data_IF_948976166830
#
_entry.id   IF_948976166830
#
_cell.length_a   1.000
_cell.length_b   1.000
_cell.length_c   1.000
_cell.angle_alpha   90.00
_cell.angle_beta   90.00
_cell.angle_gamma   90.00
#
_symmetry.space_group_name_H-M   'P 1'
#
loop_
_entity.id
_entity.type
_entity.pdbx_description
1 polymer ?
#
# COMPACT_ATOMS: atom_id res chain seq x y z
N UNK A 1 12.46 -6.24 11.77
CA UNK A 1 11.77 -6.13 10.95
C UNK A 1 11.78 -4.91 10.03
N UNK A 2 11.00 -5.16 8.24
CA UNK A 2 11.41 -4.61 7.14
C UNK A 2 10.31 -3.78 7.15
N UNK A 3 10.60 -2.20 7.02
CA UNK A 3 9.41 -1.60 6.82
C UNK A 3 9.39 -1.40 5.31
N UNK A 4 8.33 -1.59 4.37
CA UNK A 4 8.45 -1.42 3.16
C UNK A 4 7.12 -0.33 2.40
N UNK A 5 6.97 0.72 1.87
CA UNK A 5 5.92 1.24 1.06
C UNK A 5 6.03 0.85 -0.12
N UNK A 6 4.08 0.96 -0.77
CA UNK A 6 4.32 0.39 -2.28
C UNK A 6 3.09 1.00 -2.46
N UNK A 7 2.61 2.22 -3.40
CA UNK A 7 1.38 2.64 -4.28
C UNK A 7 1.87 3.92 -5.04
N UNK A 8 0.81 4.69 -5.30
CA UNK A 8 0.79 5.17 -6.53
C UNK A 8 0.41 6.71 -5.63
N UNK A 9 1.30 8.01 -6.74
CA UNK A 9 1.03 8.94 -5.86
C UNK A 9 0.36 10.31 -7.28
N UNK A 10 0.12 11.28 -6.73
CA UNK A 10 -0.32 12.54 -7.74
C UNK A 10 0.62 12.74 -9.07
N UNK A 11 1.79 12.39 -8.74
CA UNK A 11 3.41 12.58 -9.66
C UNK A 11 3.79 11.41 -10.05
N UNK A 12 2.94 10.48 -10.15
CA UNK A 12 3.12 9.25 -11.23
C UNK A 12 2.33 8.87 -11.57
N UNK A 13 1.08 8.78 -11.10
CA UNK A 13 -0.42 8.23 -11.59
C UNK A 13 -1.31 9.62 -11.41
N UNK A 14 -2.27 9.47 -12.60
CA UNK A 14 -3.91 10.33 -12.82
C UNK A 14 -4.20 10.33 -11.76
N UNK A 15 -5.19 11.01 -11.83
CA UNK A 15 -6.60 11.39 -10.86
C UNK A 15 -7.27 9.48 -11.13
N UNK A 16 -7.82 9.44 -12.03
CA UNK A 16 -8.50 8.19 -12.70
C UNK A 16 -8.24 6.72 -12.21
N UNK A 17 -7.01 6.83 -12.59
CA UNK A 17 -6.00 5.69 -11.75
C UNK A 17 -5.73 5.19 -10.33
N UNK A 18 -5.63 6.45 -9.50
CA UNK A 18 -5.33 6.44 -8.15
C UNK A 18 -6.97 6.16 -7.59
N UNK A 19 -8.15 6.87 -8.14
CA UNK A 19 -9.34 6.74 -7.53
C UNK A 19 -9.96 5.11 -8.24
N UNK A 20 -9.37 4.42 -8.84
CA UNK A 20 -9.61 2.65 -8.95
C UNK A 20 -8.74 2.07 -7.94
N UNK A 21 -7.77 2.39 -7.15
CA UNK A 21 -7.38 1.97 -6.03
C UNK A 21 -8.29 2.16 -4.83
N UNK A 22 -8.38 3.65 -5.03
CA UNK A 22 -9.13 4.28 -3.50
C UNK A 22 -10.52 3.14 -3.06
N UNK A 23 -10.47 2.87 -1.56
CA UNK A 23 -11.29 2.38 -0.98
C UNK A 23 -11.58 0.60 -1.25
N UNK A 24 -10.36 -0.15 -0.34
CA UNK A 24 -10.28 -1.36 -0.34
C UNK A 24 -10.59 -2.01 1.60
N UNK A 25 -11.26 -1.96 2.18
CA UNK A 25 -11.59 -2.18 3.14
C UNK A 25 -11.20 -3.31 3.42
N UNK A 26 -11.00 -4.32 2.87
CA UNK A 26 -10.24 -5.82 3.01
C UNK A 26 -8.91 -5.78 2.54
N UNK A 27 -7.79 -4.92 2.02
CA UNK A 27 -6.96 -4.76 1.91
C UNK A 27 -5.89 -5.09 3.23
N UNK A 28 -6.03 -4.84 4.50
CA UNK A 28 -5.82 -4.96 5.93
C UNK A 28 -5.35 -6.29 5.66
N UNK A 29 -6.73 -7.32 5.63
CA UNK A 29 -6.68 -8.10 6.19
C UNK A 29 -6.20 -8.91 5.09
N UNK A 30 -6.11 -8.74 3.78
CA UNK A 30 -5.29 -9.37 2.71
C UNK A 30 -4.09 -9.27 3.28
N UNK A 31 -3.27 -8.08 3.29
CA UNK A 31 -2.07 -7.57 3.75
C UNK A 31 -1.28 -8.68 4.95
N UNK A 32 -2.27 -8.93 5.33
CA UNK A 32 -1.56 -9.86 6.93
C UNK A 32 -1.41 -10.94 6.47
N UNK A 33 -2.49 -11.27 5.75
CA UNK A 33 -2.45 -12.98 5.04
C UNK A 33 -1.25 -13.25 4.13
N UNK A 34 -0.78 -12.63 3.82
CA UNK A 34 0.82 -12.19 3.16
C UNK A 34 1.90 -12.26 3.45
N UNK A 35 2.35 -12.32 4.92
CA UNK A 35 2.89 -12.14 5.75
C UNK A 35 3.90 -11.06 5.90
N UNK A 36 2.78 -10.05 6.21
CA UNK A 36 2.70 -8.47 6.57
C UNK A 36 2.79 -8.44 8.27
N UNK A 37 3.77 -8.89 8.64
CA UNK A 37 3.46 -8.52 10.48
C UNK A 37 2.18 -7.06 11.10
N UNK A 38 2.73 -6.01 10.32
CA UNK A 38 1.76 -4.92 10.18
C UNK A 38 1.26 -4.87 8.98
N UNK A 39 0.23 -4.03 8.66
CA UNK A 39 -0.24 -3.65 7.33
C UNK A 39 -0.67 -1.90 7.69
N UNK A 40 -0.50 -1.22 6.65
CA UNK A 40 -1.42 0.44 6.95
C UNK A 40 -1.71 0.71 5.35
N UNK A 41 -2.69 1.05 5.11
CA UNK A 41 -3.84 1.31 3.66
C UNK A 41 -3.68 2.80 3.98
N UNK A 42 -2.92 4.01 3.46
CA UNK A 42 -3.17 5.03 3.07
C UNK A 42 -3.74 5.88 1.88
N UNK A 43 -5.33 6.16 1.92
CA UNK A 43 -5.68 6.47 1.08
C UNK A 43 -5.83 7.91 0.98
N UNK A 44 -5.95 8.61 0.02
CA UNK A 44 -6.21 10.21 0.06
C UNK A 44 -6.36 10.66 -0.94
N UNK A 45 -6.69 11.99 -1.57
CA UNK A 45 -7.17 12.39 -2.88
C UNK A 45 -5.72 12.72 -3.98
N UNK A 46 -4.23 12.37 -3.24
CA UNK A 46 -3.06 12.63 -3.68
C UNK A 46 -2.32 11.58 -3.78
N UNK A 47 -2.78 10.46 -3.28
CA UNK A 47 -2.19 9.04 -3.15
C UNK A 47 -2.87 8.32 -2.24
N UNK A 48 -2.13 6.61 -2.41
CA UNK A 48 -3.06 5.52 -2.61
C UNK A 48 -1.60 4.77 -2.20
N UNK A 49 -1.52 4.30 -0.69
CA UNK A 49 0.04 3.93 -0.22
C UNK A 49 -0.21 2.57 0.66
N UNK A 50 0.13 1.54 0.31
CA UNK A 50 0.14 -0.03 1.33
C UNK A 50 1.78 0.34 1.96
N UNK A 51 1.91 0.59 3.29
CA UNK A 51 2.84 0.57 4.36
C UNK A 51 2.51 -0.79 4.86
N UNK A 52 3.78 -1.31 4.54
CA UNK A 52 3.75 -3.34 5.46
C UNK A 52 5.31 -3.26 6.06
N UNK A 53 5.25 -3.91 7.19
CA UNK A 53 6.23 -4.55 7.90
C UNK A 53 6.59 -5.89 7.72
N UNK A 54 7.68 -6.42 7.51
CA UNK A 54 7.62 -7.78 7.13
C UNK A 54 9.10 -8.01 7.71
N UNK A 55 9.23 -9.94 8.27
CA UNK A 55 10.08 -10.02 8.69
C UNK A 55 11.28 -10.52 7.62
N UNK A 56 10.84 -10.55 6.33
CA UNK A 56 11.50 -11.00 4.82
C UNK A 56 12.09 -9.57 4.58
N UNK A 57 12.87 -9.26 3.57
CA UNK A 57 13.27 -7.86 3.22
C UNK A 57 12.61 -8.38 1.66
N UNK A 58 11.38 -7.10 1.48
CA UNK A 58 10.64 -6.82 0.46
C UNK A 58 11.32 -6.03 -0.39
N UNK A 59 11.39 -6.23 -1.83
CA UNK A 59 12.19 -5.20 -2.60
C UNK A 59 11.28 -4.59 -3.36
N UNK A 60 11.28 -3.42 -3.17
CA UNK A 60 11.01 -2.26 -4.02
C UNK A 60 11.43 -1.39 -5.02
N UNK A 61 12.76 -1.61 -5.24
CA UNK A 61 12.77 -1.43 -6.50
C UNK A 61 12.61 -1.71 -7.92
#
# INVERSE_FOLDING_TARGET
MNLFSVGLRHHTANVETREGFAGHPESDCLLRDIGCAEALVLTTCNRVEVYGASEKRVSTD
#
